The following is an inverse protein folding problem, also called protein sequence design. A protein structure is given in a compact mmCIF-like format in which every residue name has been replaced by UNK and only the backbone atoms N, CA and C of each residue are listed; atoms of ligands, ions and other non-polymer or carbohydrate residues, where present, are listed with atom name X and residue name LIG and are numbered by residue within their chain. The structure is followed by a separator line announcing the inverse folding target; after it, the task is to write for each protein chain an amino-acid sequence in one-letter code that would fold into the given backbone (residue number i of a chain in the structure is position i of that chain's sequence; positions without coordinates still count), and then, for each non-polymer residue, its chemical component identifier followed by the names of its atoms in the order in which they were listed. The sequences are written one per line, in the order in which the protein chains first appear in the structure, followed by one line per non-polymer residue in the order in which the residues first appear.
data_IF_307980755702
#
_entry.id   IF_307980755702
#
_cell.length_a   1.000
_cell.length_b   1.000
_cell.length_c   1.000
_cell.angle_alpha   90.00
_cell.angle_beta   90.00
_cell.angle_gamma   90.00
#
_symmetry.space_group_name_H-M   'P 1'
#
loop_
_entity.id
_entity.type
_entity.pdbx_description
1 polymer ?
#
# COMPACT_ATOMS: atom_id res chain seq x y z
N UNK A 1 13.57 21.86 -35.84
CA UNK A 1 14.08 20.31 -34.59
C UNK A 1 12.75 20.65 -33.81
N UNK A 2 11.95 19.14 -33.90
CA UNK A 2 10.76 19.64 -32.87
C UNK A 2 11.23 19.16 -31.54
N UNK A 3 10.46 20.02 -30.54
CA UNK A 3 11.01 19.87 -28.95
C UNK A 3 10.46 18.60 -28.84
N UNK A 4 11.49 17.68 -27.41
CA UNK A 4 11.06 16.84 -27.19
C UNK A 4 10.07 16.82 -26.45
N UNK A 5 9.38 16.09 -26.66
CA UNK A 5 7.88 15.48 -26.30
C UNK A 5 8.26 15.03 -24.49
N UNK A 6 8.05 16.47 -23.39
CA UNK A 6 8.38 16.16 -22.31
C UNK A 6 7.47 14.34 -21.78
N UNK A 7 8.28 13.46 -21.45
CA UNK A 7 7.12 12.49 -20.96
C UNK A 7 6.95 13.04 -20.23
N UNK A 8 5.58 12.85 -19.66
CA UNK A 8 4.63 13.25 -18.94
C UNK A 8 4.96 12.28 -17.56
N UNK A 9 5.39 13.22 -16.29
CA UNK A 9 5.49 12.37 -14.91
C UNK A 9 4.35 11.26 -14.67
N UNK A 10 5.33 10.24 -14.23
CA UNK A 10 3.91 8.99 -14.61
C UNK A 10 3.99 8.62 -12.70
N UNK A 11 3.23 8.64 -11.84
CA UNK A 11 3.29 7.99 -10.47
C UNK A 11 2.38 6.57 -10.35
N UNK A 12 2.82 6.10 -9.62
CA UNK A 12 1.94 4.86 -9.08
C UNK A 12 1.65 5.16 -7.67
N UNK A 13 0.42 5.15 -7.22
CA UNK A 13 0.22 4.84 -6.01
C UNK A 13 0.11 3.39 -5.38
N UNK A 14 1.22 3.18 -4.61
CA UNK A 14 1.03 1.60 -4.30
C UNK A 14 0.26 1.48 -3.49
N UNK A 15 -1.11 2.06 -2.34
CA UNK A 15 -2.11 1.84 -1.59
C UNK A 15 -3.20 2.93 -1.72
N UNK A 16 -3.81 2.74 -1.70
CA UNK A 16 -5.06 3.28 -1.49
C UNK A 16 -6.59 2.92 -1.62
N UNK A 17 -7.38 3.40 -0.51
CA UNK A 17 -8.78 2.59 -0.79
C UNK A 17 -9.38 3.92 -1.07
N UNK A 18 -9.78 3.58 -2.62
CA UNK A 18 -10.59 4.66 -3.18
C UNK A 18 -11.82 3.66 -2.91
N UNK A 19 -12.49 2.89 -2.70
CA UNK A 19 -13.43 2.10 -2.15
C UNK A 19 -14.06 2.66 -0.42
N UNK A 20 -13.50 3.27 -0.36
CA UNK A 20 -13.64 3.80 1.04
C UNK A 20 -15.07 4.62 1.04
N UNK A 21 -16.02 4.72 2.05
CA UNK A 21 -17.25 5.30 2.38
C UNK A 21 -17.05 6.98 2.20
N UNK A 22 -16.02 7.53 2.20
CA UNK A 22 -15.43 8.74 2.59
C UNK A 22 -15.33 9.24 1.08
N UNK A 23 -14.99 8.48 -0.28
CA UNK A 23 -15.33 8.79 -1.05
C UNK A 23 -16.68 8.36 -1.78
N UNK A 24 -16.59 7.19 -1.42
CA UNK A 24 -18.59 7.08 -2.00
C UNK A 24 -18.31 7.28 -3.64
N UNK A 25 -19.24 8.27 -3.80
CA UNK A 25 -19.73 8.28 -5.15
C UNK A 25 -18.64 9.31 -6.27
N UNK A 26 -18.37 9.42 -5.49
CA UNK A 26 -16.48 10.26 -5.88
C UNK A 26 -16.05 9.83 -6.08
N UNK A 27 -15.44 8.55 -6.03
CA UNK A 27 -13.98 7.75 -6.06
C UNK A 27 -13.86 7.90 -7.62
N UNK A 28 -14.91 7.91 -8.91
CA UNK A 28 -14.33 8.09 -10.09
C UNK A 28 -14.11 9.73 -10.79
N UNK A 29 -14.56 10.30 -9.72
CA UNK A 29 -13.66 11.72 -10.19
C UNK A 29 -12.53 11.67 -9.13
N UNK A 30 -12.74 11.50 -8.19
CA UNK A 30 -10.72 11.32 -7.11
C UNK A 30 -10.15 11.04 -8.05
N UNK A 31 -10.38 10.06 -8.58
CA UNK A 31 -9.69 8.86 -9.86
C UNK A 31 -9.18 9.80 -10.82
N UNK A 32 -10.39 10.40 -11.39
CA UNK A 32 -10.02 11.15 -12.82
C UNK A 32 -9.03 12.48 -12.26
N UNK A 33 -9.04 12.95 -11.10
CA UNK A 33 -8.64 14.18 -10.78
C UNK A 33 -7.34 14.00 -10.52
N UNK A 34 -6.76 12.88 -9.66
CA UNK A 34 -5.35 12.27 -9.51
C UNK A 34 -4.73 11.83 -10.94
N UNK A 35 -5.73 11.37 -12.25
CA UNK A 35 -4.59 11.34 -13.02
C UNK A 35 -4.54 12.31 -14.22
N UNK A 36 -5.02 13.30 -13.59
CA UNK A 36 -4.65 15.18 -14.72
C UNK A 36 -3.20 15.30 -13.75
N UNK A 37 -3.14 15.17 -12.33
CA UNK A 37 -1.71 14.96 -11.90
C UNK A 37 -0.90 13.73 -11.82
N UNK A 38 -1.01 13.24 -13.11
CA UNK A 38 0.06 12.17 -13.20
C UNK A 38 0.03 11.05 -12.19
N UNK A 39 -1.20 10.56 -12.36
CA UNK A 39 -1.05 9.38 -11.25
C UNK A 39 -1.56 8.36 -12.39
N UNK A 40 -0.71 7.35 -13.05
CA UNK A 40 -0.70 6.60 -13.88
C UNK A 40 -1.79 5.64 -13.50
N UNK A 41 -1.24 4.87 -12.02
CA UNK A 41 -1.93 3.80 -11.68
C UNK A 41 -2.35 3.80 -10.04
N UNK A 42 -3.25 3.13 -9.66
CA UNK A 42 -3.54 3.03 -7.96
C UNK A 42 -3.66 1.81 -7.74
N UNK A 43 -3.04 0.78 -6.38
CA UNK A 43 -3.16 -0.21 -6.32
C UNK A 43 -4.55 -0.21 -5.01
N UNK A 44 -5.89 -0.49 -4.84
CA UNK A 44 -6.61 -0.53 -3.99
C UNK A 44 -6.75 -2.11 -3.24
N UNK A 45 -6.38 -2.04 -2.02
CA UNK A 45 -5.98 -3.34 -1.64
C UNK A 45 -8.09 -3.27 -0.57
N UNK A 46 -8.07 -4.69 -0.63
CA UNK A 46 -9.53 -5.10 0.62
C UNK A 46 -8.95 -5.15 1.44
N UNK A 47 -9.85 -4.89 2.89
CA UNK A 47 -9.78 -5.37 3.87
C UNK A 47 -10.67 -6.17 4.63
N UNK A 48 -11.57 -6.50 4.34
CA UNK A 48 -12.27 -8.20 4.19
C UNK A 48 -13.05 -8.25 3.20
N UNK A 49 -13.65 -9.70 3.60
CA UNK A 49 -14.22 -10.45 2.60
C UNK A 49 -15.76 -10.08 1.91
N UNK A 50 -16.12 -8.55 3.08
CA UNK A 50 -17.45 -8.35 2.41
C UNK A 50 -17.30 -7.53 1.21
N UNK A 51 -16.27 -6.60 0.86
CA UNK A 51 -15.50 -5.61 0.30
C UNK A 51 -14.57 -6.46 -1.00
N UNK A 52 -14.32 -7.47 -1.29
CA UNK A 52 -13.65 -8.29 -2.28
C UNK A 52 -14.27 -7.81 -3.51
N UNK A 53 -15.21 -7.54 -3.63
CA UNK A 53 -15.99 -7.89 -5.18
C UNK A 53 -16.58 -6.56 -5.31
N UNK A 54 -16.29 -5.32 -4.68
CA UNK A 54 -16.53 -3.79 -4.89
C UNK A 54 -15.14 -3.30 -5.09
N UNK A 55 -14.16 -3.95 -4.46
CA UNK A 55 -12.80 -3.49 -4.86
C UNK A 55 -12.43 -3.79 -6.06
N UNK A 56 -12.84 -4.99 -6.45
CA UNK A 56 -12.63 -5.74 -7.49
C UNK A 56 -13.08 -5.27 -8.74
N UNK A 57 -14.33 -4.77 -8.72
CA UNK A 57 -15.21 -4.04 -9.69
C UNK A 57 -14.84 -2.57 -9.57
N UNK A 58 -14.14 -2.01 -9.14
CA UNK A 58 -14.04 -0.68 -9.00
C UNK A 58 -12.77 -0.74 -9.74
N UNK A 59 -11.64 -1.64 -9.28
CA UNK A 59 -10.55 -1.87 -9.83
C UNK A 59 -10.93 -1.81 -11.63
N UNK A 60 -11.22 -2.48 -12.06
CA UNK A 60 -11.73 -3.10 -13.62
C UNK A 60 -12.41 -1.73 -14.09
N UNK A 61 -13.34 -0.90 -13.28
CA UNK A 61 -14.08 0.54 -13.50
C UNK A 61 -12.77 1.60 -13.88
N UNK A 62 -11.77 1.34 -12.82
CA UNK A 62 -10.82 2.67 -13.13
C UNK A 62 -9.71 2.40 -13.80
N UNK A 63 -9.40 0.85 -14.39
CA UNK A 63 -8.46 0.51 -15.24
C UNK A 63 -7.24 0.73 -13.99
N UNK A 64 -7.53 0.15 -12.93
CA UNK A 64 -6.49 -0.05 -11.65
C UNK A 64 -6.34 -1.43 -11.45
N UNK A 65 -5.58 -1.46 -9.86
CA UNK A 65 -5.42 -3.11 -9.69
C UNK A 65 -5.92 -2.96 -8.60
N UNK A 66 -6.07 -4.25 -7.55
CA UNK A 66 -6.23 -4.63 -6.45
C UNK A 66 -5.87 -5.57 -5.87
N UNK A 67 -5.86 -5.53 -4.71
CA UNK A 67 -5.39 -6.74 -3.44
C UNK A 67 -6.33 -7.44 -2.85
N UNK A 68 -6.76 -8.96 -2.58
CA UNK A 68 -7.49 -9.32 -1.19
C UNK A 68 -6.88 -10.20 -0.32
N UNK A 69 -7.54 -9.65 0.50
CA UNK A 69 -6.94 -9.76 1.88
C UNK A 69 -7.93 -9.25 3.59
N UNK A 70 -7.53 -9.72 4.48
CA UNK A 70 -8.30 -9.48 5.68
C UNK A 70 -7.43 -8.77 6.52
N UNK A 71 -7.52 -7.58 6.60
CA UNK A 71 -6.88 -6.12 7.22
C UNK A 71 -6.93 -6.85 8.88
N UNK A 72 -5.94 -6.48 9.66
CA UNK A 72 -5.76 -6.99 10.97
C UNK A 72 -6.88 -6.04 11.80
N UNK A 73 -7.47 -4.96 11.64
CA UNK A 73 -8.55 -4.06 11.98
C UNK A 73 -9.65 -4.89 11.75
N UNK A 74 -10.11 -5.03 11.22
CA UNK A 74 -11.29 -6.60 10.55
C UNK A 74 -11.21 -7.85 11.25
N UNK A 75 -9.82 -8.41 12.40
CA UNK A 75 -9.84 -9.91 12.47
C UNK A 75 -10.96 -10.00 13.53
N UNK A 76 -11.64 -8.88 14.39
CA UNK A 76 -12.52 -9.32 15.57
C UNK A 76 -13.71 -10.04 14.85
N UNK A 77 -14.07 -9.63 13.80
CA UNK A 77 -15.16 -10.33 13.67
C UNK A 77 -15.05 -10.97 12.47
N UNK A 78 -14.23 -11.39 11.46
CA UNK A 78 -13.77 -12.38 10.76
C UNK A 78 -13.97 -13.73 11.16
N UNK A 79 -14.31 -15.02 10.72
CA UNK A 79 -14.30 -16.26 11.17
C UNK A 79 -12.93 -17.00 10.37
N UNK A 80 -12.92 -18.32 10.59
CA UNK A 80 -12.30 -18.83 9.81
C UNK A 80 -13.01 -19.29 8.38
N UNK A 81 -14.21 -18.83 8.31
CA UNK A 81 -14.95 -19.40 6.91
C UNK A 81 -14.37 -18.24 6.11
N UNK A 82 -14.35 -16.95 6.69
CA UNK A 82 -13.62 -15.89 5.92
C UNK A 82 -11.98 -15.98 5.19
N UNK A 83 -11.48 -17.10 5.82
CA UNK A 83 -9.76 -17.36 5.33
C UNK A 83 -10.53 -18.29 3.93
N UNK A 84 -11.79 -18.99 4.41
CA UNK A 84 -11.73 -19.80 2.84
C UNK A 84 -12.41 -19.55 2.12
N UNK A 85 -13.33 -18.15 2.17
CA UNK A 85 -13.67 -17.34 1.10
C UNK A 85 -12.72 -16.46 0.60
N UNK A 86 -11.35 -16.25 1.39
CA UNK A 86 -10.56 -15.47 0.59
C UNK A 86 -9.79 -16.43 -0.31
N UNK A 87 -9.67 -17.78 0.52
CA UNK A 87 -8.82 -18.73 -0.61
C UNK A 87 -9.81 -19.11 -1.96
N UNK A 88 -10.72 -19.10 -1.89
CA UNK A 88 -11.73 -19.24 -2.92
C UNK A 88 -11.68 -17.99 -4.21
N UNK A 89 -11.71 -16.82 -3.62
CA UNK A 89 -11.75 -15.78 -3.99
C UNK A 89 -10.17 -15.38 -4.69
N UNK A 90 -9.24 -15.76 -4.28
CA UNK A 90 -8.20 -15.99 -4.82
C UNK A 90 -7.89 -17.07 -6.11
N UNK A 91 -8.43 -18.05 -5.81
CA UNK A 91 -8.99 -19.10 -6.62
C UNK A 91 -9.35 -18.74 -7.97
N UNK A 92 -10.77 -18.17 -7.67
CA UNK A 92 -11.46 -17.78 -9.00
C UNK A 92 -11.01 -17.12 -9.81
N UNK A 93 -9.88 -15.76 -9.08
CA UNK A 93 -9.64 -14.65 -9.85
C UNK A 93 -8.09 -14.83 -10.21
N UNK A 94 -7.47 -15.88 -10.33
CA UNK A 94 -5.66 -16.23 -10.15
C UNK A 94 -5.54 -15.61 -11.62
N UNK A 95 -6.34 -15.51 -12.68
CA UNK A 95 -5.87 -15.60 -13.84
C UNK A 95 -6.85 -14.15 -14.16
N UNK A 96 -6.93 -13.30 -13.51
CA UNK A 96 -7.00 -11.71 -13.23
C UNK A 96 -5.87 -11.59 -13.69
N UNK A 97 -5.44 -10.52 -14.68
CA UNK A 97 -3.87 -9.51 -14.20
C UNK A 97 -3.84 -8.50 -13.45
N UNK A 98 -5.46 -7.61 -13.18
CA UNK A 98 -5.44 -6.94 -11.82
C UNK A 98 -5.43 -7.02 -10.51
N UNK A 99 -5.33 -8.16 -10.27
CA UNK A 99 -4.95 -8.96 -9.26
C UNK A 99 -3.77 -9.34 -8.78
N UNK A 100 -3.08 -8.21 -8.38
CA UNK A 100 -1.84 -8.08 -8.04
C UNK A 100 -1.03 -8.34 -7.34
N UNK A 101 -1.92 -8.88 -5.93
CA UNK A 101 -1.47 -9.43 -4.11
C UNK A 101 -1.93 -10.02 -3.28
N UNK A 102 -1.72 -10.66 -2.93
CA UNK A 102 -2.28 -10.67 -1.38
C UNK A 102 -1.92 -9.66 -0.69
N UNK A 103 -3.70 -9.02 -0.23
CA UNK A 103 -3.08 -7.50 0.70
C UNK A 103 -4.71 -6.74 1.14
N UNK A 104 -4.74 -6.29 1.69
CA UNK A 104 -4.01 -5.28 2.89
C UNK A 104 -4.16 -6.79 4.09
N UNK A 105 -3.28 -7.64 4.44
CA UNK A 105 -2.72 -8.29 5.51
C UNK A 105 -1.70 -7.73 6.68
N UNK A 106 -1.66 -7.85 7.71
CA UNK A 106 -0.65 -7.94 8.80
C UNK A 106 -0.64 -8.06 10.43
N UNK A 107 -0.15 -7.15 10.87
CA UNK A 107 -0.74 -6.99 12.24
C UNK A 107 -0.53 -5.51 13.02
N UNK A 108 -1.76 -5.18 13.85
CA UNK A 108 -1.72 -3.76 14.17
C UNK A 108 -1.52 -4.06 16.01
N UNK A 109 0.06 -3.36 16.54
CA UNK A 109 -0.07 -3.39 17.90
C UNK A 109 -0.49 -2.27 18.13
N UNK A 110 -0.50 -1.51 17.72
CA UNK A 110 -1.46 0.08 18.32
C UNK A 110 -2.60 0.22 19.14
N UNK A 111 -3.71 -0.62 18.19
CA UNK A 111 -5.38 -0.55 18.52
C UNK A 111 -4.80 -1.56 20.17
N UNK A 112 -4.94 -1.02 21.17
CA UNK A 112 -4.85 -2.10 22.68
C UNK A 112 -5.99 -3.39 22.70
N UNK A 113 -6.79 -3.19 21.60
CA UNK A 113 -7.69 -4.64 21.50
C UNK A 113 -6.93 -5.70 20.98
N UNK A 114 -6.35 -5.00 19.93
CA UNK A 114 -5.95 -6.41 19.33
C UNK A 114 -3.99 -6.61 19.70
N UNK A 115 -3.92 -6.01 21.03
CA UNK A 115 -2.52 -6.14 21.43
C UNK A 115 -2.92 -7.31 22.86
N UNK A 116 -4.18 -7.99 23.04
CA UNK A 116 -4.97 -8.71 24.08
C UNK A 116 -5.36 -9.88 23.87
N UNK A 117 -5.52 -11.08 24.15
CA UNK A 117 -5.95 -12.03 24.22
C UNK A 117 -7.39 -11.38 24.32
N UNK A 118 -8.13 -12.81 23.49
CA UNK A 118 -7.62 -13.63 22.57
C UNK A 118 -7.70 -12.77 20.87
N UNK A 119 -7.87 -11.90 20.62
CA UNK A 119 -7.67 -11.26 19.32
C UNK A 119 -5.95 -10.90 19.06
N UNK A 120 -5.24 -10.33 19.92
CA UNK A 120 -3.76 -11.07 19.60
C UNK A 120 -3.17 -12.50 18.53
N UNK A 121 -3.91 -12.98 19.59
CA UNK A 121 -3.33 -14.52 18.84
C UNK A 121 -3.93 -15.14 17.83
N UNK A 122 -5.38 -14.38 17.06
CA UNK A 122 -6.09 -14.20 16.28
C UNK A 122 -5.92 -13.47 14.75
N UNK A 123 -5.26 -12.35 14.98
CA UNK A 123 -4.41 -11.45 14.11
C UNK A 123 -3.22 -12.32 13.57
N UNK A 124 -2.39 -12.82 14.88
CA UNK A 124 -1.72 -13.79 14.36
C UNK A 124 -1.56 -15.17 13.57
N UNK A 125 -2.71 -15.62 13.88
CA UNK A 125 -3.19 -16.53 13.23
C UNK A 125 -3.59 -16.35 11.68
N UNK A 126 -4.22 -15.44 11.60
CA UNK A 126 -5.45 -14.36 9.97
C UNK A 126 -3.93 -14.30 9.50
N UNK A 127 -2.89 -13.47 10.37
CA UNK A 127 -1.71 -13.32 9.11
C UNK A 127 -1.03 -14.69 8.80
N UNK A 128 -0.91 -15.40 9.46
CA UNK A 128 0.00 -16.77 8.78
C UNK A 128 -0.90 -17.47 8.05
N UNK A 129 -1.64 -17.94 8.02
CA UNK A 129 -3.09 -18.16 7.05
C UNK A 129 -3.01 -17.57 5.66
N UNK A 130 -2.99 -16.08 5.57
CA UNK A 130 -2.92 -15.77 4.50
C UNK A 130 -1.40 -15.30 4.28
N UNK A 131 -0.59 -15.56 4.42
CA UNK A 131 0.52 -15.43 3.91
C UNK A 131 1.02 -17.04 3.41
N UNK A 132 0.42 -17.95 3.81
CA UNK A 132 0.27 -19.06 3.35
C UNK A 132 -0.72 -19.45 1.92
N UNK A 133 -1.51 -18.99 1.72
CA UNK A 133 -2.14 -18.42 0.72
C UNK A 133 -1.68 -17.80 -0.24
N UNK A 134 -0.96 -16.46 -0.01
CA UNK A 134 0.05 -16.05 -0.72
C UNK A 134 1.17 -17.10 -1.45
N UNK A 135 1.14 -18.33 -0.52
CA UNK A 135 2.77 -18.87 -1.04
C UNK A 135 2.06 -19.63 -2.16
N UNK A 136 1.06 -20.15 -1.67
CA UNK A 136 0.14 -21.10 -2.91
C UNK A 136 -0.45 -20.11 -3.87
N UNK A 137 -0.36 -19.29 -4.22
CA UNK A 137 -0.94 -18.82 -5.52
C UNK A 137 0.01 -17.43 -5.92
N UNK A 138 0.91 -17.85 -5.56
CA UNK A 138 2.55 -17.77 -5.88
C UNK A 138 2.76 -15.42 -6.23
N UNK A 139 1.50 -15.30 -5.24
CA UNK A 139 1.31 -13.78 -5.57
C UNK A 139 2.12 -12.91 -4.48
N UNK A 140 2.82 -12.27 -4.59
CA UNK A 140 3.06 -10.74 -3.47
C UNK A 140 2.02 -10.08 -2.63
N UNK A 141 2.84 -10.09 -1.53
CA UNK A 141 2.11 -9.35 -0.32
C UNK A 141 1.81 -8.06 -0.22
N UNK A 142 0.92 -7.54 0.46
CA UNK A 142 0.99 -5.73 0.72
C UNK A 142 0.80 -5.89 1.90
N UNK A 143 1.58 -5.77 3.19
CA UNK A 143 1.77 -6.05 4.50
C UNK A 143 1.02 -4.36 5.02
N UNK A 144 0.29 -4.79 6.49
CA UNK A 144 0.21 -3.47 7.33
C UNK A 144 1.24 -3.70 8.67
N UNK A 145 1.82 -2.61 8.58
CA UNK A 145 3.03 -2.28 9.67
C UNK A 145 2.79 -1.50 10.76
N UNK A 146 1.76 -1.57 11.80
CA UNK A 146 1.66 -0.92 12.66
C UNK A 146 2.18 -1.37 14.26
N UNK A 147 3.34 -0.70 14.25
CA UNK A 147 4.05 -1.44 15.87
C UNK A 147 4.44 -2.58 16.08
N UNK A 148 4.58 -3.60 14.76
CA UNK A 148 4.30 -4.92 14.64
C UNK A 148 5.31 -5.80 13.69
N UNK A 149 6.39 -4.69 13.18
CA UNK A 149 7.40 -4.87 12.72
C UNK A 149 8.28 -6.32 12.92
N UNK A 150 8.75 -6.70 13.90
CA UNK A 150 9.39 -7.56 14.39
C UNK A 150 8.63 -9.11 14.68
N UNK A 151 7.62 -9.11 14.31
CA UNK A 151 6.26 -10.24 14.63
C UNK A 151 6.11 -10.45 13.02
N UNK A 152 5.81 -9.40 12.19
CA UNK A 152 5.79 -9.59 10.86
C UNK A 152 6.77 -10.15 10.26
N UNK A 153 7.99 -9.67 10.20
CA UNK A 153 9.02 -10.30 9.76
C UNK A 153 9.38 -11.84 10.52
N UNK A 154 9.13 -12.19 11.61
CA UNK A 154 9.36 -13.43 12.13
C UNK A 154 8.36 -14.60 11.63
N UNK A 155 7.24 -14.27 10.99
CA UNK A 155 6.32 -15.08 10.20
C UNK A 155 6.57 -15.22 9.53
N UNK A 156 6.80 -14.24 8.43
CA UNK A 156 7.82 -14.39 7.17
C UNK A 156 8.60 -15.30 6.70
N UNK A 157 9.40 -15.03 7.87
CA UNK A 157 10.81 -16.17 8.35
C UNK A 157 10.41 -17.92 8.30
N UNK A 158 9.29 -18.28 8.85
CA UNK A 158 8.49 -19.07 9.54
C UNK A 158 7.66 -19.63 8.27
N UNK A 159 6.69 -18.67 7.77
CA UNK A 159 5.87 -19.55 6.06
C UNK A 159 7.02 -19.18 5.39
N UNK A 160 8.54 -18.75 5.06
CA UNK A 160 8.79 -18.56 4.03
C UNK A 160 10.16 -19.56 3.63
N UNK A 161 10.32 -20.36 4.83
CA UNK A 161 11.37 -21.43 4.88
C UNK A 161 11.04 -22.47 3.55
N UNK A 162 12.31 -22.45 3.31
CA UNK A 162 12.36 -23.54 1.78
C UNK A 162 11.53 -23.13 0.76
N UNK A 163 11.27 -21.80 0.43
CA UNK A 163 10.78 -21.25 -0.56
C UNK A 163 11.23 -19.90 -1.18
N UNK A 164 10.33 -19.09 -2.67
CA UNK A 164 11.20 -18.67 -3.10
C UNK A 164 11.47 -17.38 -2.35
N UNK A 165 11.83 -16.22 -2.39
CA UNK A 165 12.13 -14.83 -1.35
C UNK A 165 10.77 -14.06 -2.05
N UNK A 166 10.04 -13.46 -0.67
CA UNK A 166 8.99 -13.02 -0.73
C UNK A 166 9.34 -11.79 -2.17
N UNK A 167 7.98 -11.65 -2.49
CA UNK A 167 7.76 -9.67 -3.04
C UNK A 167 6.83 -9.00 -2.46
N UNK A 168 7.12 -8.19 -2.46
CA UNK A 168 5.38 -7.23 -1.81
C UNK A 168 6.21 -6.08 -1.19
N UNK A 169 5.35 -5.63 -0.54
CA UNK A 169 5.33 -3.82 0.04
C UNK A 169 4.91 -4.07 1.65
N UNK A 170 5.93 -3.74 2.43
CA UNK A 170 5.67 -2.98 3.28
C UNK A 170 4.85 -1.77 3.22
N UNK A 171 3.80 -1.80 3.34
CA UNK A 171 3.08 -0.65 3.28
C UNK A 171 2.93 0.61 4.69
N UNK A 172 3.31 1.74 4.63
CA UNK A 172 3.28 2.93 5.54
C UNK A 172 4.48 2.50 6.77
N UNK A 173 5.07 2.23 5.81
CA UNK A 173 6.42 1.77 7.07
C UNK A 173 6.97 2.52 7.87
N UNK A 174 7.46 2.54 8.62
CA UNK A 174 7.63 2.92 10.19
C UNK A 174 8.05 2.37 11.68
N UNK A 175 9.42 2.15 10.71
CA UNK A 175 10.34 1.04 11.98
C UNK A 175 11.41 1.63 11.91
N UNK A 176 12.54 1.25 12.62
CA UNK A 176 13.63 1.24 13.22
C UNK A 176 14.41 0.64 11.67
N UNK A 177 15.67 1.76 11.30
CA UNK A 177 17.07 1.08 10.22
C UNK A 177 17.12 -0.42 10.44
N UNK A 178 17.27 -1.51 11.07
CA UNK A 178 17.40 -2.81 11.27
C UNK A 178 16.14 -3.42 10.67
N UNK A 179 14.82 -3.24 11.07
CA UNK A 179 13.81 -3.67 10.64
C UNK A 179 13.29 -3.28 9.23
N UNK A 180 13.80 -1.88 8.60
CA UNK A 180 13.83 -1.76 6.88
C UNK A 180 14.65 -2.48 6.76
N UNK A 181 15.99 -2.69 6.86
CA UNK A 181 17.11 -3.68 6.35
C UNK A 181 16.57 -5.04 5.95
N UNK A 182 15.94 -5.34 7.28
CA UNK A 182 15.51 -6.67 7.32
C UNK A 182 14.25 -6.98 6.38
N UNK A 183 12.78 -6.34 5.99
CA UNK A 183 12.09 -6.25 5.19
C UNK A 183 13.26 -6.37 3.48
N UNK A 184 13.52 -5.25 3.21
CA UNK A 184 14.35 -5.00 2.14
C UNK A 184 15.55 -6.49 1.97
N UNK A 185 16.16 -6.70 2.69
CA UNK A 185 16.72 -8.63 2.60
C UNK A 185 16.00 -9.12 2.25
N UNK A 186 14.58 -9.53 2.83
CA UNK A 186 13.16 -10.00 2.49
C UNK A 186 12.79 -10.05 0.79
N UNK A 187 13.01 -9.17 0.34
CA UNK A 187 12.88 -8.53 -0.56
C UNK A 187 11.24 -7.79 -1.11
N UNK A 188 11.82 -7.16 0.15
CA UNK A 188 10.18 -6.38 0.33
C UNK A 188 10.81 -4.60 -0.15
N UNK A 189 9.65 -4.10 -0.74
CA UNK A 189 9.46 -2.32 -0.88
C UNK A 189 9.07 -1.47 0.43
N UNK A 190 9.43 -1.04 0.49
CA UNK A 190 8.97 0.16 1.84
C UNK A 190 7.91 1.29 0.92
N UNK A 191 6.88 1.46 1.57
CA UNK A 191 6.25 2.64 1.11
C UNK A 191 6.04 3.73 2.19
N UNK A 192 6.02 4.85 1.48
CA UNK A 192 6.14 5.97 2.28
C UNK A 192 4.80 6.91 1.68
N UNK A 193 4.16 7.55 2.11
CA UNK A 193 3.02 8.34 2.14
C UNK A 193 3.23 9.91 2.84
N UNK A 194 1.76 9.91 3.07
CA UNK A 194 1.53 11.62 3.75
C UNK A 194 2.64 11.94 4.93
N UNK A 195 2.64 10.90 6.01
CA UNK A 195 3.15 10.93 7.29
C UNK A 195 5.05 11.35 6.70
N UNK A 196 5.49 11.46 6.00
CA UNK A 196 7.15 12.04 5.46
C UNK A 196 6.88 13.40 5.78
N UNK A 197 5.95 13.61 5.52
CA UNK A 197 5.59 15.56 5.24
C UNK A 197 5.64 16.46 6.85
N UNK A 198 5.43 15.50 7.29
CA UNK A 198 5.85 16.44 8.80
C UNK A 198 7.42 16.49 8.97
N UNK A 199 7.64 17.62 9.85
CA UNK A 199 8.86 17.99 10.06
C UNK A 199 9.10 17.13 10.88
N UNK A 200 8.54 16.92 11.77
CA UNK A 200 8.77 16.36 13.17
C UNK A 200 8.99 14.41 13.09
N UNK A 201 8.74 14.28 12.00
CA UNK A 201 8.48 12.50 12.01
C UNK A 201 10.20 12.04 11.30
N UNK A 202 11.18 12.70 12.04
CA UNK A 202 12.61 12.62 12.54
C UNK A 202 12.90 11.26 11.85
N UNK A 203 12.06 10.16 12.35
CA UNK A 203 12.44 8.56 12.20
C UNK A 203 12.21 8.34 10.39
N UNK A 204 11.02 8.64 10.51
CA UNK A 204 10.89 8.33 9.19
C UNK A 204 11.19 9.47 8.09
N UNK A 205 11.75 9.98 7.82
CA UNK A 205 12.18 10.86 7.75
C UNK A 205 14.07 10.77 7.37
N UNK A 206 14.11 10.09 8.21
CA UNK A 206 15.82 9.30 8.30
C UNK A 206 15.87 8.36 7.18
N UNK A 207 14.18 7.40 7.32
CA UNK A 207 14.84 6.22 6.31
C UNK A 207 14.20 6.32 5.30
N UNK A 208 13.55 7.93 4.80
CA UNK A 208 13.77 8.03 3.34
C UNK A 208 14.99 8.33 2.80
N UNK A 209 15.52 9.22 3.98
CA UNK A 209 17.39 9.71 3.44
C UNK A 209 18.08 8.57 3.06
N UNK A 210 17.80 7.24 3.80
CA UNK A 210 18.99 6.32 4.45
C UNK A 210 18.75 5.25 3.02
N UNK A 211 17.48 4.94 3.19
CA UNK A 211 17.36 3.25 2.56
C UNK A 211 17.56 3.38 0.95
N UNK A 212 18.23 2.28 0.75
CA UNK A 212 18.27 2.22 -0.85
C UNK A 212 17.21 2.64 -1.93
N UNK A 213 17.51 3.44 -2.94
CA UNK A 213 16.22 3.91 -3.93
C UNK A 213 15.37 3.03 -4.50
N UNK A 214 15.93 1.80 -4.75
CA UNK A 214 15.60 0.42 -5.13
C UNK A 214 14.52 -0.25 -4.13
N UNK A 215 14.74 0.45 -2.74
CA UNK A 215 13.44 -0.28 -1.94
C UNK A 215 12.41 0.57 -1.68
N UNK A 216 12.39 1.60 -2.23
CA UNK A 216 11.15 2.97 -2.13
C UNK A 216 9.74 2.81 -2.94
N UNK A 217 8.66 2.88 -2.57
CA UNK A 217 7.63 2.80 -3.55
C UNK A 217 7.01 3.64 -2.73
N UNK A 218 6.27 4.53 -3.62
CA UNK A 218 5.11 5.85 -2.56
C UNK A 218 3.53 5.57 -2.57
N UNK A 219 3.48 6.00 -1.46
CA UNK A 219 1.80 5.87 -1.68
C UNK A 219 0.91 6.77 -0.87
N UNK A 220 -0.48 6.81 -0.94
CA UNK A 220 -1.20 8.27 -0.02
C UNK A 220 -2.07 7.63 1.29
N UNK A 221 -2.10 5.97 0.98
CA UNK A 221 -3.32 5.84 2.20
C UNK A 221 -4.68 6.24 1.97
N UNK A 222 -4.79 7.17 0.72
CA UNK A 222 -6.30 7.79 1.26
C UNK A 222 -7.59 6.51 0.97
N UNK A 223 -8.21 7.69 1.75
CA UNK A 223 -8.73 8.66 2.41
C UNK A 223 -7.90 9.39 3.68
N UNK A 224 -7.28 8.02 4.24
CA UNK A 224 -6.16 8.56 5.47
C UNK A 224 -5.31 9.20 5.29
N UNK A 225 -4.54 9.04 6.62
CA UNK A 225 -3.01 9.70 6.18
C UNK A 225 -2.56 10.67 5.55
N UNK A 226 -3.71 12.04 6.07
CA UNK A 226 -3.18 12.65 5.07
C UNK A 226 -1.40 13.68 5.52
N UNK A 227 -1.10 13.90 4.34
CA UNK A 227 -0.28 15.14 4.46
C UNK A 227 -0.63 16.28 5.32
N UNK A 228 0.55 16.81 5.91
CA UNK A 228 0.63 17.99 6.38
C UNK A 228 0.18 19.05 6.14
N UNK A 229 0.04 19.63 4.98
CA UNK A 229 -1.06 20.22 4.73
C UNK A 229 -2.51 20.04 4.46
N UNK A 230 -3.34 19.25 4.59
CA UNK A 230 -4.33 18.65 4.85
C UNK A 230 -4.60 18.49 6.41
N UNK A 231 -3.90 18.33 7.14
CA UNK A 231 -3.47 17.81 8.40
C UNK A 231 -4.56 18.90 9.07
N UNK A 232 -5.98 18.49 9.51
CA UNK A 232 -7.12 19.26 11.03
C UNK A 232 -5.80 19.15 12.13
N UNK A 233 -5.44 19.62 13.14
CA UNK A 233 -5.64 19.89 14.35
C UNK A 233 -6.63 19.58 15.35
N UNK A 234 -6.13 18.78 16.34
CA UNK A 234 -7.11 18.79 17.65
C UNK A 234 -7.94 19.41 17.53
N UNK A 235 -7.76 20.54 18.09
CA UNK A 235 -8.17 21.89 18.62
C UNK A 235 -9.31 22.44 17.11
N UNK A 236 -8.91 22.14 16.09
CA UNK A 236 -9.38 22.76 14.74
C UNK A 236 -10.59 21.95 15.26
N UNK A 237 -10.66 20.21 14.71
CA UNK A 237 -11.64 19.32 14.93
C UNK A 237 -12.90 19.27 16.12
N UNK A 238 -12.33 19.88 17.31
CA UNK A 238 -12.90 20.14 18.08
C UNK A 238 -13.73 21.27 18.15
N UNK A 239 -13.59 22.33 17.36
CA UNK A 239 -13.92 23.47 16.69
C UNK A 239 -15.19 23.38 15.61
N UNK A 240 -15.16 22.23 14.96
CA UNK A 240 -16.20 21.47 13.83
C UNK A 240 -15.00 21.66 13.26
N UNK A 241 -14.21 21.96 12.64
CA UNK A 241 -13.67 22.17 11.58
C UNK A 241 -13.23 20.39 10.80
N UNK A 242 -13.50 19.40 10.17
CA UNK A 242 -13.56 18.08 9.63
C UNK A 242 -11.96 17.81 9.07
N UNK A 243 -11.53 16.63 9.80
CA UNK A 243 -10.71 16.43 9.01
C UNK A 243 -10.14 16.13 7.58
N UNK A 244 -8.86 16.84 7.27
CA UNK A 244 -8.77 16.54 5.67
C UNK A 244 -8.57 15.21 4.94
N UNK A 245 -9.55 15.44 4.25
CA UNK A 245 -9.77 14.14 3.47
C UNK A 245 -8.25 13.97 2.44
N UNK A 246 -7.38 12.88 2.67
CA UNK A 246 -6.02 12.77 1.55
C UNK A 246 -7.04 11.96 0.30
N UNK A 247 -6.12 11.91 -0.95
CA UNK A 247 -6.04 11.43 -2.22
C UNK A 247 -5.20 11.62 -2.61
N UNK A 248 -4.97 10.32 -3.94
CA UNK A 248 -4.42 9.95 -4.93
C UNK A 248 -3.39 11.14 -5.87
N UNK A 249 -3.97 12.19 -6.01
CA UNK A 249 -4.23 12.87 -6.07
C UNK A 249 -2.72 14.34 -5.27
N UNK A 250 -3.05 14.16 -4.08
CA UNK A 250 -1.40 14.60 -3.54
C UNK A 250 -0.25 13.31 -3.39
N UNK A 251 -0.19 12.35 -4.19
CA UNK A 251 1.17 11.78 -4.07
C UNK A 251 2.57 12.38 -5.02
N UNK A 252 2.18 13.44 -5.91
CA UNK A 252 3.15 14.44 -6.78
C UNK A 252 3.94 15.15 -5.96
N UNK A 253 2.69 15.93 -5.11
CA UNK A 253 2.86 16.50 -3.86
C UNK A 253 3.82 16.22 -2.76
N UNK A 254 3.49 14.74 -2.22
CA UNK A 254 4.15 14.24 -1.06
C UNK A 254 5.52 13.76 -1.71
N UNK A 255 5.67 13.08 -2.77
CA UNK A 255 6.73 12.88 -4.04
C UNK A 255 7.72 14.12 -4.02
N UNK A 256 7.57 15.67 -4.23
CA UNK A 256 8.65 16.42 -3.88
C UNK A 256 8.97 16.72 -2.67
N UNK A 257 8.38 15.97 -1.40
CA UNK A 257 9.01 16.30 -0.14
C UNK A 257 10.29 14.95 -0.49
N UNK A 258 9.87 14.12 -0.68
CA UNK A 258 10.36 12.99 -0.87
C UNK A 258 12.24 13.06 -1.51
N UNK A 259 11.68 13.82 -2.65
CA UNK A 259 12.26 14.06 -3.71
C UNK A 259 13.71 14.96 -3.23
N UNK A 260 13.05 16.33 -1.95
CA UNK A 260 13.72 17.01 -1.76
C UNK A 260 14.80 16.67 0.08
N UNK A 261 14.13 15.58 0.45
CA UNK A 261 14.90 14.68 1.39
C UNK A 261 15.88 13.93 1.16
N UNK A 262 16.04 13.25 -0.13
CA UNK A 262 16.98 12.72 -0.85
C UNK A 262 17.58 13.34 -1.84
N UNK A 263 17.80 14.92 -1.74
CA UNK A 263 18.67 15.83 -2.55
C UNK A 263 18.44 15.38 -3.98
N UNK A 264 17.42 14.94 -5.14
CA UNK A 264 17.55 14.11 -6.29
C UNK A 264 16.47 15.06 -6.82
N UNK A 265 16.17 14.43 -8.32
CA UNK A 265 14.99 15.50 -8.76
C UNK A 265 13.79 14.11 -8.81
N UNK A 266 12.70 15.03 -9.08
CA UNK A 266 11.69 14.72 -8.82
C UNK A 266 11.21 13.50 -9.83
N UNK A 267 11.40 14.06 -11.07
CA UNK A 267 11.17 13.07 -12.78
C UNK A 267 12.04 11.07 -12.17
N UNK A 268 13.15 11.59 -11.59
CA UNK A 268 14.18 10.79 -11.45
C UNK A 268 13.84 9.49 -10.34
N UNK A 269 13.02 10.50 -9.16
CA UNK A 269 11.98 9.23 -7.86
C UNK A 269 10.83 9.28 -8.81
N UNK A 270 10.11 9.65 -9.41
CA UNK A 270 8.93 8.60 -10.40
C UNK A 270 9.07 8.01 -11.18
N UNK A 271 10.61 8.02 -11.83
CA UNK A 271 10.56 6.37 -12.50
C UNK A 271 10.99 5.29 -11.52
N UNK A 272 11.92 5.50 -10.68
CA UNK A 272 12.56 5.02 -9.64
C UNK A 272 11.57 4.32 -9.24
N UNK A 273 10.81 5.01 -8.64
CA UNK A 273 9.47 4.51 -7.69
C UNK A 273 8.76 3.77 -8.33
N UNK A 274 8.20 3.93 -9.66
CA UNK A 274 7.35 3.31 -10.43
C UNK A 274 7.99 2.11 -10.62
N UNK A 275 9.27 1.91 -11.14
CA UNK A 275 10.06 0.83 -11.37
C UNK A 275 10.12 -0.11 -10.06
N UNK A 276 10.23 0.31 -9.12
CA UNK A 276 9.98 -0.54 -7.82
C UNK A 276 8.93 -0.83 -7.24
N UNK A 277 7.86 0.04 -7.75
CA UNK A 277 6.23 -1.02 -7.75
C UNK A 277 6.19 -2.03 -8.32
N UNK A 278 6.59 -1.66 -9.69
CA UNK A 278 6.50 -3.06 -11.14
C UNK A 278 7.49 -4.10 -10.72
N UNK A 279 8.52 -4.48 -9.56
CA UNK A 279 9.34 -5.11 -9.67
C UNK A 279 8.62 -6.27 -7.76
N UNK A 280 8.09 -4.68 -7.27
CA UNK A 280 6.78 -5.62 -5.95
C UNK A 280 6.34 -6.47 -6.30
N UNK A 281 5.41 -5.93 -7.24
CA UNK A 281 3.88 -5.62 -7.89
C UNK A 281 4.11 -6.62 -9.39
N UNK A 282 4.47 -7.72 -9.84
CA UNK A 282 5.35 -8.28 -11.29
C UNK A 282 3.74 -7.86 -12.56
N UNK A 283 2.89 -7.99 -11.92
CA UNK A 283 1.73 -8.31 -12.51
C UNK A 283 1.16 -6.38 -13.21
N UNK A 284 1.56 -5.82 -11.99
CA UNK A 284 1.30 -4.05 -12.51
C UNK A 284 2.15 -3.75 -12.91
N UNK A 285 3.63 -4.12 -13.83
CA UNK A 285 4.09 -3.86 -14.62
C UNK A 285 3.87 -4.53 -15.88
N UNK A 286 3.07 -5.70 -16.02
CA UNK A 286 2.53 -5.67 -17.59
C UNK A 286 1.56 -5.23 -17.91
N UNK A 287 0.87 -4.38 -16.75
CA UNK A 287 -0.43 -3.64 -16.89
C UNK A 287 0.04 -2.06 -17.28
N UNK A 288 0.89 -1.66 -16.86
CA UNK A 288 1.70 -0.34 -17.21
C UNK A 288 2.17 -0.22 -18.71
N UNK A 289 2.91 -1.23 -19.15
CA UNK A 289 3.36 -1.82 -20.16
C UNK A 289 2.13 -1.93 -21.50
N UNK A 290 1.27 -2.43 -21.27
CA UNK A 290 0.36 -2.36 -21.84
C UNK A 290 -0.62 -0.78 -22.46
N UNK A 291 -0.37 -0.07 -21.10
CA UNK A 291 -1.38 1.31 -21.32
C UNK A 291 -0.36 2.00 -22.03
N UNK A 292 0.69 1.98 -22.21
CA UNK A 292 1.79 2.66 -23.35
C UNK A 292 2.36 2.08 -24.67
N UNK A 293 1.20 1.42 -25.00
CA UNK A 293 1.51 0.91 -26.48
C UNK A 293 -0.02 1.44 -26.71
N UNK A 294 -1.03 1.97 -26.75
CA UNK A 294 -1.98 2.46 -27.33
C UNK A 294 -1.96 3.92 -27.01
#
# INVERSE_FOLDING_TARGET
MAAPVQESMRWVDTHCHLDAPEFGALALAVRAQAAIKGIAHCVIPAVEVANFEAVRQLAHTLGDSYCLGIHPLYVAQATEDDLAQLDAALARHQGDPRLVAVGEIGLDFFVPALCESPLREKQEHFYREQLRLARKYQLPVVLHVRRSADRLLKYLREVGQGGAPWLGIAHAFNGSDVQAQAFVAMGFKLGFGGAVTFERANQLRHLVQTVPLESIVLETDAPDMPPHWLYTTAEQRAAGTPQGRNAPGELPRIAAVVAQLRSMGVQELAEATTHNACQALPRLGALLTKATAV
#
